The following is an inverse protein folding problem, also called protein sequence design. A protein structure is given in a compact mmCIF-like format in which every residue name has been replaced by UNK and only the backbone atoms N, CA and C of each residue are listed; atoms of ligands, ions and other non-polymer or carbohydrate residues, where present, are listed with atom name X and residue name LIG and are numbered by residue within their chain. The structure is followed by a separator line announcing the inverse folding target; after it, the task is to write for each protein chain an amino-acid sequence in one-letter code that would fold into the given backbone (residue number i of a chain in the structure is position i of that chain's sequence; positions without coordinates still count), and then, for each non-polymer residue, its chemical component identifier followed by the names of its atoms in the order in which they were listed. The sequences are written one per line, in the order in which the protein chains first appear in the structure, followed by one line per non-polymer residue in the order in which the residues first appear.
data_IF_180775126396
#
_entry.id   IF_180775126396
#
_cell.length_a   1.000
_cell.length_b   1.000
_cell.length_c   1.000
_cell.angle_alpha   90.00
_cell.angle_beta   90.00
_cell.angle_gamma   90.00
#
_symmetry.space_group_name_H-M   'P 1'
#
loop_
_entity.id
_entity.type
_entity.pdbx_description
1 polymer ?
#
# COMPACT_ATOMS: atom_id res chain seq x y z
N UNK A 1 4.95 9.73 28.81
CA UNK A 1 5.31 9.31 28.63
C UNK A 1 5.74 8.83 27.02
N UNK A 2 6.73 7.94 26.45
CA UNK A 2 6.66 7.36 25.03
C UNK A 2 7.03 6.62 24.26
N UNK A 3 6.78 5.99 22.97
CA UNK A 3 6.80 5.03 22.27
C UNK A 3 6.66 5.12 21.09
N UNK A 4 7.31 3.83 20.25
CA UNK A 4 7.91 4.19 19.10
C UNK A 4 7.03 2.84 18.26
N UNK A 5 6.36 3.02 17.37
CA UNK A 5 5.50 2.25 16.55
C UNK A 5 6.47 1.77 15.40
N UNK A 6 6.51 0.74 14.85
CA UNK A 6 6.95 0.32 13.81
C UNK A 6 6.02 -0.77 13.03
N UNK A 7 6.36 -1.27 11.63
CA UNK A 7 5.44 -2.74 11.25
C UNK A 7 4.22 -2.11 10.83
N UNK A 8 2.90 -2.80 11.10
CA UNK A 8 1.62 -2.94 10.95
C UNK A 8 0.98 -1.79 11.81
N UNK A 9 1.34 -1.63 12.90
CA UNK A 9 0.89 -0.56 13.67
C UNK A 9 1.49 0.86 12.99
N UNK A 10 2.65 1.11 12.78
CA UNK A 10 3.01 2.34 12.18
C UNK A 10 1.75 2.37 11.23
N UNK A 11 1.79 1.48 10.10
CA UNK A 11 0.86 1.45 9.01
C UNK A 11 -1.05 1.80 9.37
N UNK A 12 -1.10 1.66 10.63
CA UNK A 12 -2.39 1.53 10.99
C UNK A 12 -2.44 2.96 11.54
N UNK A 13 -1.57 3.78 12.30
CA UNK A 13 -1.49 5.16 12.53
C UNK A 13 -1.81 6.03 11.14
N UNK A 14 -0.97 5.35 10.09
CA UNK A 14 -0.60 6.42 8.85
C UNK A 14 -1.91 6.63 8.22
N UNK A 15 -2.71 5.24 8.49
CA UNK A 15 -4.49 5.03 7.66
C UNK A 15 -4.90 5.70 8.18
N UNK A 16 -5.05 6.00 9.86
CA UNK A 16 -5.85 7.03 10.53
C UNK A 16 -5.89 8.30 10.49
N UNK A 17 -4.32 8.79 10.17
CA UNK A 17 -4.14 10.24 9.99
C UNK A 17 -4.49 10.38 9.07
N UNK A 18 -4.46 9.95 7.75
CA UNK A 18 -4.78 10.19 6.46
C UNK A 18 -6.11 10.39 6.20
N UNK A 19 -7.08 9.16 7.04
CA UNK A 19 -8.91 9.00 6.82
C UNK A 19 -9.32 10.84 7.06
N UNK A 20 -8.85 11.46 8.10
CA UNK A 20 -9.61 12.26 8.46
C UNK A 20 -9.26 13.72 8.19
N UNK A 21 -8.66 14.39 6.93
CA UNK A 21 -8.13 14.89 6.33
C UNK A 21 -8.99 15.19 4.57
N UNK A 22 -9.91 16.45 4.80
CA UNK A 22 -10.25 16.45 3.21
C UNK A 22 -8.94 17.31 2.83
N UNK A 23 -8.61 16.87 1.67
CA UNK A 23 -7.67 17.73 0.66
C UNK A 23 -6.51 17.78 1.31
N UNK A 24 -5.47 16.93 1.80
CA UNK A 24 -4.27 17.01 1.98
C UNK A 24 -3.76 17.73 0.78
N UNK A 25 -2.66 18.60 0.26
CA UNK A 25 -2.28 19.24 -1.03
C UNK A 25 -1.28 18.19 -1.69
N UNK A 26 -1.16 17.81 -2.18
CA UNK A 26 -0.88 17.11 -3.10
C UNK A 26 0.60 17.71 -2.77
N UNK A 27 1.74 17.24 -1.86
CA UNK A 27 2.96 17.32 -1.79
C UNK A 27 3.68 16.52 -2.81
N UNK A 28 3.80 16.82 -4.40
CA UNK A 28 4.84 16.30 -5.11
C UNK A 28 5.82 15.99 -4.84
N UNK A 29 6.33 15.07 -4.28
CA UNK A 29 7.38 13.99 -3.28
C UNK A 29 8.25 14.05 -4.79
N UNK A 30 8.42 14.16 -6.36
CA UNK A 30 9.47 13.80 -7.07
C UNK A 30 9.15 15.46 -7.83
N UNK A 31 8.68 16.59 -7.29
CA UNK A 31 9.11 18.21 -7.58
C UNK A 31 10.27 18.59 -7.51
N UNK A 32 11.16 18.80 -8.37
CA UNK A 32 12.69 19.65 -8.64
C UNK A 32 12.11 20.33 -7.13
N UNK A 33 13.19 20.57 -6.31
CA UNK A 33 13.02 22.16 -5.79
C UNK A 33 13.07 23.41 -6.24
N UNK A 34 12.04 23.77 -7.02
CA UNK A 34 11.78 25.02 -7.58
C UNK A 34 11.92 25.94 -6.78
N UNK A 35 13.14 27.04 -6.97
CA UNK A 35 13.63 27.81 -6.76
C UNK A 35 11.94 29.08 -7.20
N UNK A 36 10.98 29.33 -6.36
CA UNK A 36 10.12 30.27 -7.11
C UNK A 36 8.43 29.92 -7.01
N UNK A 37 8.25 29.29 -5.74
CA UNK A 37 6.48 29.42 -5.22
C UNK A 37 6.52 30.75 -4.40
N UNK A 38 5.01 31.12 -5.28
CA UNK A 38 4.97 32.23 -4.06
C UNK A 38 4.49 31.94 -2.53
N UNK A 39 4.05 33.12 -1.76
CA UNK A 39 4.03 32.84 -0.84
C UNK A 39 2.41 32.44 -0.64
N UNK A 40 1.87 32.56 -1.16
CA UNK A 40 -0.11 32.03 -1.32
C UNK A 40 -0.34 30.41 -1.59
N UNK A 41 1.01 29.61 -1.87
CA UNK A 41 0.69 27.96 -1.91
C UNK A 41 1.10 27.52 -0.41
N UNK A 42 1.01 28.30 0.58
CA UNK A 42 1.46 27.71 2.22
C UNK A 42 0.09 26.50 2.96
N UNK A 43 0.55 25.50 2.95
CA UNK A 43 -0.18 24.39 3.27
C UNK A 43 -0.81 24.99 5.01
N UNK A 44 -1.68 25.19 5.09
CA UNK A 44 -2.16 25.26 6.73
C UNK A 44 -2.31 23.85 7.50
N UNK A 45 -2.05 23.89 8.51
CA UNK A 45 -2.57 22.77 9.50
C UNK A 45 -2.88 23.71 10.59
N UNK A 46 -4.18 23.47 10.89
CA UNK A 46 -4.60 23.77 12.04
C UNK A 46 -5.23 22.69 12.28
N UNK A 47 -5.75 21.95 13.78
CA UNK A 47 -5.91 21.18 14.50
C UNK A 47 -7.76 22.00 14.51
N UNK A 48 -8.49 21.21 14.00
CA UNK A 48 -9.91 21.72 13.48
C UNK A 48 -10.29 21.64 14.85
N UNK A 49 -10.72 22.60 15.56
CA UNK A 49 -11.26 22.75 16.69
C UNK A 49 -12.99 22.77 16.55
N UNK A 50 -13.79 23.22 14.91
CA UNK A 50 -14.78 23.49 15.05
C UNK A 50 -15.65 22.14 13.95
N UNK A 51 -15.87 20.94 14.47
CA UNK A 51 -16.84 20.19 14.81
C UNK A 51 -17.59 19.36 15.70
N UNK A 52 -17.38 20.45 16.88
CA UNK A 52 -18.65 20.43 17.94
C UNK A 52 -20.63 20.76 17.92
N UNK A 53 -20.69 20.25 17.01
CA UNK A 53 -22.28 19.97 17.19
C UNK A 53 -22.47 18.54 16.18
N UNK A 54 -23.30 17.79 17.27
CA UNK A 54 -24.19 17.06 16.96
C UNK A 54 -23.67 15.75 16.31
N UNK A 55 -23.59 14.78 17.82
CA UNK A 55 -23.62 13.42 17.85
C UNK A 55 -22.70 12.48 17.43
N UNK A 56 -21.35 13.11 16.98
CA UNK A 56 -20.28 11.62 16.69
C UNK A 56 -19.37 11.47 17.86
N UNK A 57 -19.67 10.49 18.61
CA UNK A 57 -18.49 9.67 19.51
C UNK A 57 -16.99 10.27 19.46
N UNK A 58 -16.24 10.73 20.91
CA UNK A 58 -15.03 10.77 20.31
C UNK A 58 -13.93 10.79 20.00
N UNK A 59 -14.45 9.12 19.09
CA UNK A 59 -13.11 8.51 18.32
C UNK A 59 -12.82 8.95 17.05
N UNK A 60 -13.32 10.31 16.60
CA UNK A 60 -13.03 10.77 15.10
C UNK A 60 -12.45 11.93 15.19
N UNK A 61 -11.49 12.57 15.93
CA UNK A 61 -10.49 13.54 15.88
C UNK A 61 -9.51 13.00 14.96
N UNK A 62 -9.60 13.35 13.59
CA UNK A 62 -8.72 13.34 12.62
C UNK A 62 -7.21 14.10 12.79
N UNK A 63 -5.86 13.02 13.01
CA UNK A 63 -5.00 14.35 13.30
C UNK A 63 -4.23 14.44 11.71
N UNK A 64 -4.17 16.03 11.38
CA UNK A 64 -3.38 16.67 10.02
C UNK A 64 -2.72 17.46 10.75
N UNK A 65 -1.16 17.03 9.87
CA UNK A 65 -0.47 17.41 9.27
C UNK A 65 0.25 18.42 8.36
N UNK A 66 0.62 19.92 8.74
CA UNK A 66 0.74 20.72 7.77
C UNK A 66 2.02 20.83 7.67
N UNK A 67 2.88 21.11 6.41
CA UNK A 67 4.38 21.16 6.28
C UNK A 67 3.57 22.47 5.32
N UNK A 68 4.90 23.58 5.36
CA UNK A 68 4.43 24.72 5.02
C UNK A 68 5.13 24.20 3.15
N UNK A 69 6.12 23.32 3.09
CA UNK A 69 6.67 22.97 1.98
C UNK A 69 7.82 21.81 2.48
N UNK A 70 8.08 21.28 1.46
CA UNK A 70 8.73 19.99 1.63
C UNK A 70 10.37 20.17 2.28
N UNK A 71 11.07 21.03 2.39
CA UNK A 71 11.85 21.25 3.53
C UNK A 71 11.70 21.25 5.09
N UNK A 72 10.32 21.96 5.17
CA UNK A 72 9.19 21.90 6.26
C UNK A 72 9.30 20.34 6.80
N UNK A 73 8.74 19.61 6.06
CA UNK A 73 8.68 18.67 6.59
C UNK A 73 9.50 17.19 6.76
N UNK A 74 11.14 17.80 5.63
CA UNK A 74 11.92 16.99 5.62
C UNK A 74 12.76 17.40 6.91
N UNK A 75 13.18 18.76 7.39
CA UNK A 75 13.48 18.91 8.82
C UNK A 75 12.38 18.55 10.16
N UNK A 76 11.42 18.75 9.91
CA UNK A 76 10.56 17.84 10.86
C UNK A 76 10.71 16.18 11.10
N UNK A 77 10.69 15.50 10.03
CA UNK A 77 11.07 14.56 10.06
C UNK A 77 13.01 14.30 11.09
N UNK A 78 13.48 14.93 10.11
CA UNK A 78 15.04 15.11 11.39
C UNK A 78 15.02 15.30 12.43
N UNK A 79 14.40 16.34 12.82
CA UNK A 79 13.91 16.48 14.45
C UNK A 79 13.67 15.39 14.70
N UNK A 80 12.40 14.98 14.92
CA UNK A 80 11.37 13.96 15.39
C UNK A 80 12.10 12.88 15.22
N UNK A 81 12.96 12.19 14.06
CA UNK A 81 14.18 11.04 14.10
C UNK A 81 14.70 11.15 15.44
N UNK A 82 16.04 12.66 15.22
CA UNK A 82 16.38 12.58 16.44
C UNK A 82 15.70 12.43 18.23
N UNK A 83 14.61 12.92 18.51
CA UNK A 83 14.24 12.65 19.50
C UNK A 83 13.57 10.99 19.92
N UNK A 84 12.98 10.41 18.78
CA UNK A 84 12.95 9.13 19.22
C UNK A 84 14.14 8.64 18.91
N UNK A 85 15.37 8.85 18.18
CA UNK A 85 16.44 7.78 19.01
C UNK A 85 16.87 7.95 20.57
N UNK A 86 16.55 9.45 20.99
CA UNK A 86 17.07 9.79 22.01
C UNK A 86 16.58 8.92 22.92
N UNK A 87 15.12 9.17 22.69
CA UNK A 87 14.06 7.96 23.57
C UNK A 87 14.51 6.65 23.46
N UNK A 88 14.44 5.52 22.33
CA UNK A 88 15.35 4.64 22.16
C UNK A 88 16.67 4.24 23.12
N UNK A 89 17.51 5.34 23.14
CA UNK A 89 18.90 4.54 23.60
C UNK A 89 18.75 5.35 25.39
N UNK A 90 17.77 5.86 25.56
CA UNK A 90 17.44 6.38 27.44
C UNK A 90 17.05 4.84 27.88
N UNK A 91 16.61 3.83 26.96
CA UNK A 91 16.31 2.40 27.37
C UNK A 91 15.00 2.86 28.49
N UNK A 92 14.46 3.42 28.07
CA UNK A 92 13.04 3.55 28.97
C UNK A 92 11.84 2.57 28.65
N UNK A 93 10.84 2.00 29.41
CA UNK A 93 10.17 0.95 29.01
C UNK A 93 8.64 1.73 27.74
N UNK A 94 8.34 1.34 26.47
CA UNK A 94 7.20 1.98 26.18
C UNK A 94 6.48 1.79 26.59
N UNK A 95 5.33 2.89 27.19
CA UNK A 95 3.96 2.89 27.14
C UNK A 95 3.13 3.05 26.82
N UNK A 96 2.09 2.77 25.99
CA UNK A 96 1.59 3.22 25.47
C UNK A 96 -0.02 3.85 26.10
N UNK A 97 0.34 5.40 26.40
CA UNK A 97 -1.18 6.00 26.74
C UNK A 97 -2.99 5.06 26.64
N UNK A 98 -3.56 5.03 27.14
CA UNK A 98 -5.00 3.94 27.09
C UNK A 98 -5.70 4.69 25.85
N UNK A 99 -6.04 6.38 25.88
CA UNK A 99 -6.41 6.88 24.65
C UNK A 99 -5.80 6.62 23.61
N UNK A 100 -4.59 6.46 23.58
CA UNK A 100 -3.93 5.85 22.22
C UNK A 100 -4.24 4.89 21.84
N UNK A 101 -4.18 4.20 22.99
CA UNK A 101 -4.66 2.49 22.20
C UNK A 101 -5.96 2.81 21.72
N UNK A 102 -6.69 3.30 22.29
CA UNK A 102 -8.51 3.42 21.85
C UNK A 102 -8.41 4.35 20.84
N UNK A 103 -7.78 4.91 20.58
CA UNK A 103 -8.06 5.73 19.38
C UNK A 103 -7.11 4.86 18.17
N UNK A 104 -6.39 4.06 17.87
CA UNK A 104 -5.76 3.59 16.91
C UNK A 104 -5.73 2.08 16.81
N UNK A 105 -6.02 1.09 17.92
CA UNK A 105 -5.84 -0.03 18.45
C UNK A 105 -7.09 -0.58 18.96
N UNK A 106 -8.66 -0.41 18.68
CA UNK A 106 -9.38 -0.33 19.19
C UNK A 106 -9.82 -1.82 19.53
N UNK A 107 -9.21 -2.84 18.09
CA UNK A 107 -10.02 -3.93 18.11
C UNK A 107 -9.12 -5.19 18.26
N UNK A 108 -8.32 -5.41 19.45
CA UNK A 108 -7.58 -5.62 20.21
C UNK A 108 -6.02 -6.34 19.53
N UNK A 109 -6.13 -5.72 18.44
CA UNK A 109 -5.22 -6.15 17.33
C UNK A 109 -3.66 -6.24 17.97
N UNK A 110 -2.48 -6.29 17.79
CA UNK A 110 -1.22 -6.28 18.57
C UNK A 110 -0.50 -5.40 18.13
N UNK A 111 -0.32 -4.57 19.44
CA UNK A 111 0.90 -3.69 18.88
C UNK A 111 2.47 -3.92 18.41
N UNK A 112 2.82 -3.54 17.51
CA UNK A 112 4.37 -3.43 17.36
C UNK A 112 5.21 -2.34 18.08
N UNK A 113 5.68 -2.36 18.65
CA UNK A 113 6.86 -1.10 19.68
C UNK A 113 8.04 -1.43 18.83
N UNK A 114 8.88 -0.76 19.32
CA UNK A 114 10.56 -0.77 18.59
C UNK A 114 11.38 -0.01 19.90
N UNK A 115 12.12 -0.91 20.64
CA UNK A 115 13.17 -0.52 21.41
C UNK A 115 14.28 -0.80 21.08
N UNK A 116 15.39 -0.16 21.28
CA UNK A 116 16.77 -0.07 21.43
C UNK A 116 17.30 -1.63 21.91
N UNK A 117 17.16 -1.97 23.02
CA UNK A 117 17.93 -2.94 23.93
C UNK A 117 16.89 -4.25 23.98
N UNK A 118 17.66 -5.31 23.86
CA UNK A 118 17.20 -6.25 24.14
C UNK A 118 16.29 -7.07 25.43
N UNK A 119 17.10 -6.53 26.82
CA UNK A 119 16.09 -6.22 28.10
C UNK A 119 14.53 -5.40 28.07
N UNK A 120 14.50 -4.92 27.20
CA UNK A 120 13.52 -4.01 26.76
C UNK A 120 12.46 -4.44 26.30
N UNK A 121 12.44 -5.85 25.52
CA UNK A 121 11.40 -6.63 24.73
C UNK A 121 10.63 -7.15 25.62
N UNK A 122 9.38 -6.75 25.27
CA UNK A 122 8.07 -7.70 25.85
C UNK A 122 7.17 -8.82 24.78
N UNK A 123 6.57 -9.67 24.85
CA UNK A 123 5.88 -10.39 24.58
C UNK A 123 4.91 -10.92 25.38
N UNK A 124 3.43 -10.42 24.98
CA UNK A 124 2.23 -10.68 25.59
C UNK A 124 1.42 -9.31 26.28
N UNK A 125 0.39 -9.20 26.80
CA UNK A 125 -0.67 -8.64 27.11
C UNK A 125 -1.15 -7.33 25.42
N UNK A 126 -0.80 -7.91 24.44
CA UNK A 126 -1.60 -7.36 23.24
C UNK A 126 0.06 -6.49 22.46
N UNK A 127 1.35 -6.50 23.16
CA UNK A 127 2.37 -5.69 22.59
C UNK A 127 3.65 -7.00 22.07
N UNK A 128 3.97 -6.99 21.04
CA UNK A 128 5.16 -6.94 20.49
C UNK A 128 6.32 -6.48 20.26
N UNK A 129 7.23 -6.54 21.12
CA UNK A 129 8.52 -5.73 20.70
C UNK A 129 9.55 -5.89 20.10
N UNK A 130 9.98 -5.31 18.80
CA UNK A 130 11.36 -5.36 17.85
C UNK A 130 12.31 -4.85 18.59
N UNK A 131 13.53 -5.58 18.27
CA UNK A 131 14.82 -5.06 19.00
C UNK A 131 15.39 -4.10 17.18
N UNK A 132 15.73 -3.03 17.81
CA UNK A 132 16.41 -2.56 16.57
C UNK A 132 17.77 -1.49 17.05
N UNK A 133 18.88 -1.78 16.83
CA UNK A 133 19.72 -0.20 17.34
C UNK A 133 20.37 0.49 15.98
N UNK A 134 20.09 1.20 16.29
CA UNK A 134 20.80 2.17 14.71
C UNK A 134 21.75 1.72 14.10
N UNK A 135 22.42 2.61 13.01
CA UNK A 135 22.38 3.31 12.79
C UNK A 135 20.77 3.51 11.97
N UNK A 136 19.78 5.03 12.12
CA UNK A 136 18.81 4.94 11.59
C UNK A 136 19.02 6.16 10.52
N UNK A 137 17.99 5.99 9.56
CA UNK A 137 18.22 7.28 8.38
C UNK A 137 17.51 8.27 9.44
N UNK A 138 17.86 9.57 9.01
CA UNK A 138 17.54 10.99 9.80
C UNK A 138 15.89 11.26 9.77
N UNK A 139 15.02 10.70 8.70
CA UNK A 139 13.84 10.37 8.24
C UNK A 139 13.30 9.05 8.73
N UNK A 140 13.83 8.59 9.71
CA UNK A 140 12.89 6.90 10.46
C UNK A 140 11.51 7.23 10.75
N UNK A 141 11.37 8.35 11.53
CA UNK A 141 10.22 8.61 12.48
C UNK A 141 9.45 10.01 12.48
N UNK A 142 8.74 9.78 13.17
CA UNK A 142 7.26 10.71 12.90
C UNK A 142 6.71 11.04 13.96
N UNK A 143 6.58 12.48 15.25
CA UNK A 143 6.03 12.63 15.96
C UNK A 143 4.64 12.60 15.40
N UNK A 144 3.33 11.73 16.22
CA UNK A 144 2.34 12.36 16.10
C UNK A 144 1.46 13.07 17.06
N UNK A 145 1.66 12.81 18.24
CA UNK A 145 1.35 13.56 19.38
C UNK A 145 1.76 12.85 20.62
N UNK A 146 1.85 13.81 21.49
CA UNK A 146 2.72 13.90 23.02
C UNK A 146 3.99 12.80 22.95
N UNK A 147 4.16 12.00 23.58
CA UNK A 147 5.47 10.94 22.92
C UNK A 147 5.32 10.01 22.12
N UNK A 148 3.90 9.78 21.17
CA UNK A 148 4.19 8.86 20.01
C UNK A 148 4.87 8.94 18.83
N UNK A 149 5.50 7.89 18.98
CA UNK A 149 6.56 8.03 17.67
C UNK A 149 5.99 7.21 16.79
N UNK A 150 6.31 7.34 15.36
CA UNK A 150 5.36 6.16 14.19
C UNK A 150 6.89 6.28 13.59
N UNK A 151 7.20 5.09 13.00
CA UNK A 151 7.82 4.82 11.59
C UNK A 151 7.34 5.62 10.35
N UNK A 152 8.41 6.17 9.81
CA UNK A 152 7.48 7.20 8.35
C UNK A 152 7.25 5.40 7.61
N UNK A 153 6.65 5.99 6.17
CA UNK A 153 5.84 5.24 5.10
C UNK A 153 7.34 4.06 4.77
N UNK A 154 8.06 4.62 4.75
CA UNK A 154 9.44 4.31 4.12
C UNK A 154 10.41 3.27 4.99
N UNK A 155 10.07 3.67 6.47
CA UNK A 155 10.80 3.23 7.18
C UNK A 155 9.98 1.84 7.61
N UNK A 156 8.54 1.86 7.79
CA UNK A 156 7.20 0.89 7.64
C UNK A 156 7.75 -0.17 6.68
N UNK A 157 7.90 0.03 5.29
CA UNK A 157 7.84 -0.54 4.03
C UNK A 157 9.22 -1.35 3.94
N UNK A 158 10.22 -0.84 4.82
CA UNK A 158 11.59 -1.79 4.78
C UNK A 158 11.50 -2.46 6.42
N UNK A 159 10.29 -2.50 7.33
CA UNK A 159 10.60 -3.12 8.62
C UNK A 159 9.53 -4.30 7.43
N UNK A 160 8.85 -3.81 7.27
CA UNK A 160 7.73 -5.18 6.41
C UNK A 160 8.15 -5.98 5.41
N UNK A 161 9.39 -5.52 5.34
CA UNK A 161 10.35 -6.65 4.14
C UNK A 161 10.83 -7.52 5.28
N UNK A 162 11.10 -7.32 6.44
CA UNK A 162 11.56 -8.54 7.09
C UNK A 162 10.54 -9.58 7.72
N UNK A 163 9.32 -9.30 7.48
CA UNK A 163 7.99 -10.27 7.98
C UNK A 163 7.35 -10.80 6.80
N UNK A 164 7.41 -10.08 5.70
CA UNK A 164 6.25 -10.18 4.20
C UNK A 164 7.03 -10.88 3.17
N UNK A 165 6.43 -11.77 2.53
CA UNK A 165 7.47 -12.71 1.43
C UNK A 165 7.03 -11.25 0.21
N UNK A 166 7.87 -11.42 -0.94
CA UNK A 166 8.12 -10.06 -1.68
C UNK A 166 7.01 -9.95 -2.18
N UNK A 167 6.29 -11.09 -2.64
CA UNK A 167 4.92 -10.42 -3.45
C UNK A 167 3.84 -9.70 -2.51
N UNK A 168 3.89 -10.39 -1.12
CA UNK A 168 3.07 -9.50 -0.29
C UNK A 168 3.48 -7.63 -0.18
N UNK A 169 5.06 -7.90 0.11
CA UNK A 169 5.74 -6.67 0.13
C UNK A 169 5.60 -5.49 -1.33
N UNK A 170 5.55 -6.21 -2.09
CA UNK A 170 5.60 -5.28 -3.72
C UNK A 170 3.70 -4.82 -3.43
N UNK A 171 2.82 -5.54 -3.08
CA UNK A 171 1.57 -5.15 -3.20
C UNK A 171 1.55 -4.25 -1.43
N UNK A 172 2.24 -4.26 -0.47
CA UNK A 172 1.70 -2.84 0.23
C UNK A 172 2.61 -1.75 -0.11
N UNK A 173 3.99 -1.85 -1.56
CA UNK A 173 4.02 -1.01 -2.24
C UNK A 173 3.42 -0.03 -2.98
N UNK A 174 2.80 -0.93 -3.57
CA UNK A 174 1.44 -0.44 -4.55
C UNK A 174 0.55 0.18 -3.29
N UNK A 175 0.47 -0.25 -2.90
CA UNK A 175 -0.61 0.84 -1.56
C UNK A 175 -0.28 1.90 -0.92
N UNK A 176 0.81 1.60 -0.88
CA UNK A 176 1.53 3.14 -0.45
C UNK A 176 1.85 4.47 -0.86
N UNK A 177 2.39 3.99 -2.40
CA UNK A 177 2.33 4.76 -3.32
C UNK A 177 1.52 4.70 -4.40
N UNK A 178 0.05 4.63 -3.91
CA UNK A 178 -1.54 4.51 -4.59
C UNK A 178 -2.56 5.50 -3.58
N UNK A 179 -3.64 5.26 -4.62
CA UNK A 179 -4.35 6.23 -3.67
C UNK A 179 -5.83 5.45 -3.24
N UNK A 180 -5.51 4.43 -2.46
CA UNK A 180 -6.35 3.68 -1.84
C UNK A 180 -5.68 3.29 -0.85
N UNK A 181 -6.47 2.27 0.37
CA UNK A 181 -6.22 1.57 1.31
C UNK A 181 -6.75 0.75 1.89
N UNK A 182 -6.01 -0.28 2.39
CA UNK A 182 -7.14 -1.76 2.87
C UNK A 182 -7.35 -1.75 3.82
N UNK A 183 -8.29 -1.97 4.30
CA UNK A 183 -8.69 -1.30 5.63
C UNK A 183 -8.27 -2.67 6.40
N UNK A 184 -7.70 -2.86 7.81
CA UNK A 184 -7.58 -3.49 8.54
C UNK A 184 -8.50 -4.77 9.42
N UNK A 185 -10.09 -3.76 9.09
CA UNK A 185 -11.43 -4.42 9.60
C UNK A 185 -11.97 -4.25 8.52
N UNK A 186 -12.42 -5.94 8.19
CA UNK A 186 -13.70 -5.72 7.96
C UNK A 186 -14.06 -5.95 6.05
N UNK A 187 -12.66 -5.94 5.62
CA UNK A 187 -12.25 -6.62 4.07
C UNK A 187 -12.52 -5.05 2.99
N UNK A 188 -12.90 -3.91 3.59
CA UNK A 188 -12.95 -3.10 2.36
C UNK A 188 -11.98 -1.70 2.36
N UNK A 189 -11.88 -1.83 1.29
CA UNK A 189 -10.80 -1.44 0.83
C UNK A 189 -11.36 0.95 1.08
N UNK A 190 -10.87 1.46 1.80
CA UNK A 190 -10.73 3.31 1.33
C UNK A 190 -9.93 3.74 -0.05
N UNK A 191 -11.24 4.50 -0.81
CA UNK A 191 -10.63 4.88 -2.62
C UNK A 191 -10.35 6.62 -1.67
N UNK A 192 -9.69 7.06 -3.06
CA UNK A 192 -9.42 8.61 -3.10
C UNK A 192 -8.50 8.91 -1.89
N UNK A 193 -7.48 7.82 -1.58
CA UNK A 193 -6.48 8.08 -0.64
C UNK A 193 -5.15 8.84 -0.90
N UNK A 194 -4.93 9.74 -0.27
CA UNK A 194 -3.73 10.75 -0.77
C UNK A 194 -2.15 9.36 -0.66
N UNK A 195 -1.70 9.74 -1.29
CA UNK A 195 -0.35 8.24 -1.70
C UNK A 195 -0.04 8.79 -0.27
N UNK A 196 1.18 7.64 0.79
CA UNK A 196 1.75 8.07 1.54
C UNK A 196 3.14 8.01 1.67
N UNK A 197 3.95 7.67 0.15
CA UNK A 197 4.92 7.81 -0.36
C UNK A 197 4.72 7.72 -1.94
N UNK A 198 6.30 7.24 -2.36
CA UNK A 198 6.42 7.60 -3.93
C UNK A 198 7.39 6.30 -4.34
N UNK A 199 7.62 5.71 -5.02
CA UNK A 199 8.22 4.90 -5.91
C UNK A 199 9.97 5.71 -5.27
N UNK A 200 10.42 6.49 -5.28
CA UNK A 200 11.59 7.36 -5.59
C UNK A 200 12.04 7.70 -4.00
N UNK A 201 10.40 7.92 -3.50
CA UNK A 201 11.43 8.12 -2.01
C UNK A 201 11.66 7.12 -1.62
N UNK A 202 11.01 5.96 -1.90
CA UNK A 202 11.49 4.53 -0.85
C UNK A 202 12.59 4.30 -1.35
N UNK A 203 12.93 4.37 -2.94
CA UNK A 203 14.55 4.05 -3.46
C UNK A 203 15.32 5.01 -2.39
N UNK A 204 15.19 6.47 -2.79
CA UNK A 204 16.24 7.18 -1.88
C UNK A 204 16.46 6.51 -0.16
N UNK A 205 15.33 6.02 0.27
CA UNK A 205 15.18 5.53 2.27
C UNK A 205 15.93 4.10 2.02
N UNK A 206 15.95 3.56 0.68
CA UNK A 206 16.46 2.15 1.16
C UNK A 206 18.09 2.05 0.43
N UNK A 207 18.46 3.35 -0.62
CA UNK A 207 19.87 3.17 -0.59
C UNK A 207 20.76 4.11 0.47
N UNK A 208 19.67 4.86 1.43
CA UNK A 208 20.63 5.84 2.36
C UNK A 208 20.34 4.88 3.68
N UNK A 209 19.62 3.01 3.49
CA UNK A 209 19.74 2.15 5.16
C UNK A 209 20.40 0.89 4.35
N UNK A 210 21.67 0.96 3.84
CA UNK A 210 22.25 -0.27 3.67
C UNK A 210 21.97 -1.60 4.49
N UNK A 211 22.22 -1.07 5.95
CA UNK A 211 22.21 -2.00 7.21
C UNK A 211 20.92 -2.57 7.69
N UNK A 212 20.03 -1.96 7.28
CA UNK A 212 18.51 -2.28 7.49
C UNK A 212 18.09 -3.47 7.59
N UNK A 213 17.59 -4.71 8.50
CA UNK A 213 17.13 -5.48 7.91
C UNK A 213 15.91 -5.85 7.45
N UNK A 214 16.05 -6.47 6.32
CA UNK A 214 14.99 -6.49 4.86
C UNK A 214 15.17 -5.79 3.69
N UNK A 215 16.45 -4.91 3.85
CA UNK A 215 16.56 -4.15 2.97
C UNK A 215 16.78 -4.47 1.40
N UNK A 216 17.43 -5.57 1.84
CA UNK A 216 18.12 -6.79 0.50
C UNK A 216 16.52 -6.85 -0.44
N UNK A 217 15.22 -7.65 0.68
CA UNK A 217 14.00 -8.12 0.05
C UNK A 217 13.00 -6.73 -0.38
N UNK A 218 13.34 -5.33 0.31
CA UNK A 218 12.85 -4.47 -0.26
C UNK A 218 13.77 -3.59 -1.30
N UNK A 219 14.66 -3.60 -1.93
CA UNK A 219 15.46 -3.36 -2.61
C UNK A 219 14.89 -4.51 -3.99
N UNK A 220 14.90 -5.65 -3.73
CA UNK A 220 14.18 -6.56 -4.82
C UNK A 220 12.99 -6.12 -5.05
N UNK A 221 12.02 -5.98 -4.44
CA UNK A 221 10.88 -4.98 -4.68
C UNK A 221 10.24 -3.81 -5.36
N UNK A 222 11.34 -2.89 -5.11
CA UNK A 222 10.99 -1.47 -5.58
C UNK A 222 10.93 -1.56 -7.22
N UNK A 223 11.57 -2.07 -7.62
CA UNK A 223 11.50 -2.05 -9.39
C UNK A 223 10.21 -2.64 -9.50
N UNK A 224 9.41 -3.26 -8.94
CA UNK A 224 8.12 -4.49 -9.87
C UNK A 224 6.85 -3.33 -8.86
N UNK A 225 7.49 -1.82 -8.40
CA UNK A 225 6.52 -0.93 -7.27
C UNK A 225 5.97 -0.14 -8.16
N UNK A 226 4.79 0.04 -8.68
CA UNK A 226 4.09 1.33 -9.67
C UNK A 226 3.65 2.24 -8.94
N UNK A 227 3.22 3.17 -9.36
CA UNK A 227 2.73 4.71 -8.41
C UNK A 227 1.17 4.90 -9.31
N UNK A 228 -0.10 5.50 -8.34
CA UNK A 228 -1.18 5.54 -8.69
C UNK A 228 -2.34 4.97 -9.00
N UNK A 229 -1.95 3.58 -8.24
CA UNK A 229 -3.14 2.70 -8.52
C UNK A 229 -4.11 3.06 -7.45
N UNK A 230 -5.64 2.77 -7.92
CA UNK A 230 -6.39 3.72 -7.29
C UNK A 230 -7.26 2.75 -6.43
N UNK A 231 -6.90 1.41 -6.69
CA UNK A 231 -7.88 0.02 -6.09
C UNK A 231 -7.11 -0.72 -5.96
N UNK A 232 -7.21 -2.14 -5.37
CA UNK A 232 -6.39 -2.82 -4.60
C UNK A 232 -6.60 -3.89 -5.85
N UNK A 233 -7.71 -4.18 -6.09
CA UNK A 233 -7.63 -5.13 -7.78
C UNK A 233 -6.84 -4.67 -9.48
N UNK A 234 -6.69 -3.32 -9.39
CA UNK A 234 -5.83 -2.47 -10.21
C UNK A 234 -4.08 -3.01 -9.73
N UNK A 235 -3.91 -3.00 -8.74
CA UNK A 235 -2.39 -3.58 -7.95
C UNK A 235 -2.60 -4.52 -8.56
N UNK A 236 -3.66 -6.00 -8.43
CA UNK A 236 -3.40 -7.26 -8.26
C UNK A 236 -2.99 -7.63 -9.98
N UNK A 237 -3.88 -6.86 -10.64
CA UNK A 237 -3.96 -6.63 -12.05
C UNK A 237 -2.45 -6.40 -12.75
N UNK A 238 -2.35 -5.67 -12.22
CA UNK A 238 -0.51 -5.39 -12.44
C UNK A 238 -0.07 -6.17 -12.08
N UNK A 239 0.28 -6.24 -10.89
CA UNK A 239 0.99 -7.73 -10.04
C UNK A 239 0.97 -9.25 -11.27
N UNK A 240 -0.49 -9.12 -11.58
CA UNK A 240 -0.35 -10.61 -12.30
C UNK A 240 0.09 -10.54 -13.49
N UNK A 241 0.01 -9.10 -14.44
CA UNK A 241 0.55 -8.83 -15.77
C UNK A 241 1.98 -8.68 -15.79
N UNK A 242 2.52 -8.06 -14.89
CA UNK A 242 3.89 -7.40 -15.43
C UNK A 242 4.66 -7.88 -14.20
N UNK A 243 4.84 -8.54 -13.06
CA UNK A 243 5.75 -9.36 -12.13
C UNK A 243 6.43 -10.61 -13.35
N UNK A 244 7.51 -10.92 -13.03
CA UNK A 244 8.38 -11.83 -13.57
C UNK A 244 7.89 -13.20 -13.62
N UNK A 245 8.15 -14.14 -14.08
CA UNK A 245 7.79 -15.71 -14.44
C UNK A 245 8.08 -16.21 -12.83
N UNK A 246 9.38 -15.74 -12.41
CA UNK A 246 9.53 -16.29 -11.27
C UNK A 246 9.01 -16.00 -9.92
N UNK A 247 7.68 -14.96 -10.57
CA UNK A 247 7.20 -14.31 -8.93
C UNK A 247 5.56 -14.94 -9.82
N UNK A 248 5.40 -15.32 -10.84
CA UNK A 248 4.07 -15.78 -10.96
C UNK A 248 3.15 -14.97 -12.01
N UNK A 249 4.04 -14.00 -12.51
CA UNK A 249 3.44 -12.81 -13.23
C UNK A 249 3.68 -13.42 -14.38
N UNK A 250 3.61 -12.55 -15.80
CA UNK A 250 3.85 -12.81 -17.29
C UNK A 250 4.64 -11.92 -18.07
N UNK A 251 5.41 -11.23 -17.17
CA UNK A 251 6.49 -10.60 -17.35
C UNK A 251 6.05 -9.02 -18.03
N UNK A 252 4.96 -9.04 -18.51
CA UNK A 252 4.63 -7.88 -19.47
C UNK A 252 5.25 -6.29 -18.73
N UNK A 253 5.53 -5.60 -19.85
CA UNK A 253 5.79 -4.05 -19.61
C UNK A 253 5.28 -3.43 -18.59
N UNK A 254 5.71 -2.72 -17.71
CA UNK A 254 4.99 -1.77 -16.93
C UNK A 254 3.90 -0.73 -17.79
N UNK A 255 2.84 -0.65 -17.19
CA UNK A 255 1.55 0.17 -17.76
C UNK A 255 2.05 1.60 -16.97
N UNK A 256 1.39 2.40 -17.23
CA UNK A 256 1.06 3.41 -16.82
C UNK A 256 -0.54 3.65 -15.64
N UNK A 257 -0.50 3.38 -14.36
CA UNK A 257 -1.48 3.53 -13.30
C UNK A 257 -2.17 4.72 -13.99
N UNK A 258 -3.58 4.36 -13.56
CA UNK A 258 -5.19 5.17 -14.18
C UNK A 258 -4.10 6.68 -14.45
N UNK A 259 -3.79 6.44 -16.10
CA UNK A 259 -3.04 7.74 -16.67
C UNK A 259 -5.00 8.47 -17.08
N UNK A 260 -4.19 9.44 -16.95
CA UNK A 260 -4.71 10.96 -17.41
C UNK A 260 -5.01 10.93 -18.76
N UNK A 261 -6.04 10.74 -19.62
CA UNK A 261 -5.74 11.45 -21.29
C UNK A 261 -6.82 12.09 -21.62
N UNK A 262 -6.84 13.67 -21.90
CA UNK A 262 -7.74 14.42 -22.57
C UNK A 262 -8.72 14.17 -23.37
N UNK A 263 -10.24 14.09 -23.14
CA UNK A 263 -11.11 13.91 -24.26
C UNK A 263 -10.73 14.66 -25.33
N UNK A 264 -11.31 14.08 -27.20
CA UNK A 264 -11.25 15.34 -27.99
C UNK A 264 -12.12 16.21 -27.78
N UNK A 265 -12.31 17.31 -28.71
CA UNK A 265 -13.33 18.24 -28.40
C UNK A 265 -14.66 17.88 -28.62
N UNK A 266 -14.63 16.94 -29.87
CA UNK A 266 -16.25 16.33 -30.21
C UNK A 266 -16.52 15.01 -29.46
N UNK A 267 -15.97 14.38 -28.60
CA UNK A 267 -16.88 13.76 -27.39
C UNK A 267 -16.66 14.56 -26.19
N UNK A 268 -16.04 15.37 -25.45
CA UNK A 268 -15.84 15.94 -24.38
C UNK A 268 -17.27 16.78 -24.45
N UNK A 269 -18.38 16.82 -25.38
CA UNK A 269 -19.53 17.55 -25.51
C UNK A 269 -20.91 17.00 -24.15
N UNK A 270 -20.24 16.09 -23.44
CA UNK A 270 -20.63 15.15 -22.22
C UNK A 270 -20.30 15.76 -20.59
N UNK A 271 -19.34 17.43 -20.76
CA UNK A 271 -18.99 17.93 -19.43
C UNK A 271 -17.99 17.01 -19.12
N UNK A 272 -17.52 15.90 -19.37
CA UNK A 272 -16.10 15.41 -19.14
C UNK A 272 -15.17 15.51 -20.07
N UNK A 273 -13.62 15.97 -19.40
CA UNK A 273 -12.21 16.51 -19.82
C UNK A 273 -11.56 15.70 -20.07
N UNK A 274 -11.41 14.69 -19.15
CA UNK A 274 -10.22 13.86 -18.89
C UNK A 274 -10.78 12.40 -18.94
N UNK A 275 -10.28 11.14 -19.37
CA UNK A 275 -10.54 10.06 -19.42
C UNK A 275 -9.66 9.28 -18.28
N UNK A 276 -9.61 8.55 -17.67
CA UNK A 276 -9.10 7.56 -16.84
C UNK A 276 -8.76 6.45 -17.15
N UNK A 277 -8.10 5.66 -17.49
CA UNK A 277 -7.30 4.87 -17.97
C UNK A 277 -6.93 3.49 -16.96
N UNK A 278 -6.87 2.41 -16.04
CA UNK A 278 -6.69 1.97 -15.34
C UNK A 278 -5.20 1.17 -15.30
N UNK A 279 -4.82 0.24 -16.26
CA UNK A 279 -3.75 -0.20 -16.82
C UNK A 279 -3.08 0.45 -18.47
N UNK A 280 -2.40 1.68 -18.40
CA UNK A 280 -2.81 2.00 -19.57
C UNK A 280 -0.71 1.59 -20.33
N UNK A 281 -0.37 1.43 -21.43
CA UNK A 281 0.50 0.63 -22.02
C UNK A 281 0.36 1.99 -23.09
N UNK A 282 0.98 3.16 -23.64
CA UNK A 282 0.76 4.19 -24.11
C UNK A 282 1.65 3.87 -25.70
N UNK A 283 2.65 3.05 -25.70
CA UNK A 283 3.26 2.54 -26.85
C UNK A 283 2.59 1.44 -28.05
N UNK A 284 1.73 1.07 -27.17
CA UNK A 284 0.42 -0.32 -27.67
C UNK A 284 -0.82 0.21 -27.73
N UNK A 285 -1.41 1.65 -27.58
CA UNK A 285 -2.18 2.16 -27.25
C UNK A 285 -3.43 1.19 -26.42
N UNK A 286 -2.94 0.57 -25.58
CA UNK A 286 -3.72 -0.85 -25.06
C UNK A 286 -3.93 0.08 -23.63
N UNK A 287 -5.67 -0.31 -23.14
CA UNK A 287 -6.12 0.06 -21.92
C UNK A 287 -6.41 -0.92 -21.24
N UNK A 288 -6.14 -1.80 -20.00
CA UNK A 288 -6.76 -2.62 -19.45
C UNK A 288 -7.31 -2.26 -18.15
N UNK A 289 -8.62 -2.42 -17.90
CA UNK A 289 -9.62 -1.93 -17.24
C UNK A 289 -9.83 -2.84 -16.06
N UNK A 290 -10.64 -2.86 -15.14
CA UNK A 290 -11.20 -3.88 -13.46
C UNK A 290 -12.46 -3.39 -13.81
N UNK A 291 -13.31 -4.32 -14.28
CA UNK A 291 -14.67 -3.73 -14.29
C UNK A 291 -14.76 -4.25 -12.79
N UNK A 292 -15.52 -3.71 -12.30
CA UNK A 292 -16.47 -3.94 -10.60
C UNK A 292 -17.92 -4.09 -10.79
N UNK A 293 -18.28 -4.79 -11.48
CA UNK A 293 -20.22 -4.56 -11.64
C UNK A 293 -21.03 -4.65 -10.27
N UNK A 294 -20.31 -4.74 -9.13
CA UNK A 294 -20.75 -5.34 -8.35
C UNK A 294 -21.91 -4.12 -8.14
N UNK A 295 -21.59 -2.68 -8.33
CA UNK A 295 -22.48 -1.38 -7.81
C UNK A 295 -23.00 -0.32 -8.27
N UNK A 296 -23.43 -0.54 -9.09
CA UNK A 296 -24.23 0.70 -10.49
C UNK A 296 -25.70 0.09 -11.11
N UNK A 297 -26.71 0.82 -11.10
CA UNK A 297 -27.91 0.26 -12.06
C UNK A 297 -27.46 0.76 -13.58
N UNK A 298 -28.20 -0.57 -14.06
CA UNK A 298 -27.65 -1.46 -15.31
C UNK A 298 -27.65 -0.38 -16.43
N UNK A 299 -29.04 0.77 -16.48
CA UNK A 299 -28.92 1.67 -17.05
C UNK A 299 -28.58 2.99 -17.85
N UNK A 300 -27.48 2.90 -16.32
CA UNK A 300 -26.35 4.41 -16.18
C UNK A 300 -25.31 3.47 -16.86
N UNK A 301 -25.13 2.33 -16.67
CA UNK A 301 -23.71 1.79 -16.52
C UNK A 301 -23.90 1.75 -18.31
N UNK A 302 -24.45 1.06 -19.04
CA UNK A 302 -24.44 0.57 -20.46
C UNK A 302 -24.21 2.34 -21.39
N UNK A 303 -24.63 3.49 -20.54
CA UNK A 303 -24.41 4.44 -21.38
C UNK A 303 -23.05 5.27 -20.99
N UNK A 304 -22.88 5.28 -19.87
CA UNK A 304 -21.18 5.58 -19.32
C UNK A 304 -20.37 4.44 -20.10
N UNK A 305 -20.50 2.99 -20.67
CA UNK A 305 -19.68 2.02 -21.25
C UNK A 305 -19.71 2.78 -22.35
N UNK A 306 -20.65 3.02 -22.95
CA UNK A 306 -20.80 2.87 -24.53
C UNK A 306 -20.20 4.83 -24.94
N UNK A 307 -20.23 5.29 -24.19
CA UNK A 307 -19.80 6.68 -24.37
C UNK A 307 -17.99 6.28 -23.96
N UNK A 308 -17.56 5.60 -22.98
CA UNK A 308 -16.16 5.36 -22.92
C UNK A 308 -15.57 4.88 -24.09
N UNK A 309 -16.45 3.61 -24.65
CA UNK A 309 -15.88 2.91 -25.63
C UNK A 309 -15.80 4.09 -26.91
N UNK A 310 -16.34 4.81 -27.06
CA UNK A 310 -16.76 5.94 -27.92
C UNK A 310 -15.20 6.73 -28.07
N UNK A 311 -15.27 7.19 -26.89
CA UNK A 311 -14.00 7.92 -26.76
C UNK A 311 -12.92 7.53 -26.92
N UNK A 312 -12.29 6.10 -26.51
CA UNK A 312 -11.38 4.92 -26.51
C UNK A 312 -10.92 4.71 -28.00
N UNK A 313 -11.92 4.48 -28.78
CA UNK A 313 -11.71 4.21 -30.32
C UNK A 313 -11.93 5.68 -31.16
N UNK A 314 -12.17 6.93 -30.76
CA UNK A 314 -11.88 8.06 -31.26
C UNK A 314 -10.42 8.61 -30.75
N UNK A 315 -9.70 7.71 -29.81
CA UNK A 315 -8.37 8.02 -29.88
C UNK A 315 -7.49 7.07 -30.11
N UNK A 316 -8.24 5.74 -31.26
CA UNK A 316 -7.49 4.80 -31.12
C UNK A 316 -6.73 3.43 -30.28
N UNK A 317 -7.76 3.95 -29.19
CA UNK A 317 -6.99 3.19 -27.82
C UNK A 317 -7.73 1.78 -27.88
N UNK A 318 -7.36 0.48 -27.87
CA UNK A 318 -7.70 -0.85 -27.55
C UNK A 318 -7.84 -0.69 -25.91
N UNK A 319 -9.19 -1.20 -25.60
CA UNK A 319 -9.68 -1.38 -24.31
C UNK A 319 -9.60 -2.56 -24.16
N UNK A 320 -9.63 -3.70 -23.39
CA UNK A 320 -9.64 -5.22 -22.58
C UNK A 320 -10.31 -4.30 -20.93
N UNK A 321 -11.77 -5.57 -20.97
CA UNK A 321 -12.27 -5.40 -19.67
C UNK A 321 -12.25 -6.73 -19.05
N UNK A 322 -12.00 -6.39 -17.48
CA UNK A 322 -11.24 -7.63 -16.75
C UNK A 322 -12.59 -7.39 -15.20
N UNK A 323 -13.13 -8.93 -15.32
CA UNK A 323 -14.09 -8.48 -14.18
C UNK A 323 -13.40 -9.65 -12.73
N UNK A 324 -14.02 -9.07 -11.99
CA UNK A 324 -14.16 -10.35 -10.83
C UNK A 324 -13.88 -11.86 -11.37
N UNK A 325 -14.56 -12.34 -12.04
CA UNK A 325 -14.79 -13.62 -12.72
C UNK A 325 -13.08 -13.82 -13.17
N UNK A 326 -12.70 -12.99 -13.96
CA UNK A 326 -11.38 -13.46 -14.89
C UNK A 326 -10.20 -13.59 -13.77
N UNK A 327 -10.13 -12.59 -12.09
CA UNK A 327 -9.46 -13.03 -11.71
C UNK A 327 -9.93 -14.20 -10.25
N UNK A 328 -11.34 -14.77 -10.62
CA UNK A 328 -11.41 -15.98 -9.75
C UNK A 328 -11.35 -16.96 -10.53
N UNK A 329 -10.95 -16.88 -11.68
CA UNK A 329 -11.13 -18.39 -13.15
C UNK A 329 -9.54 -17.92 -13.50
N UNK A 330 -8.53 -19.00 -13.30
CA UNK A 330 -7.29 -19.08 -14.15
C UNK A 330 -6.69 -19.05 -15.61
N UNK A 331 -8.14 -19.88 -15.93
CA UNK A 331 -8.45 -20.18 -17.62
C UNK A 331 -8.85 -18.54 -18.33
N UNK A 332 -9.78 -18.18 -17.73
CA UNK A 332 -9.94 -17.09 -17.90
C UNK A 332 -8.87 -15.96 -18.06
N UNK A 333 -8.44 -15.50 -17.12
CA UNK A 333 -7.28 -15.02 -17.20
C UNK A 333 -6.41 -15.47 -18.09
N UNK A 334 -6.15 -16.49 -18.46
CA UNK A 334 -4.74 -17.07 -18.70
C UNK A 334 -5.60 -16.20 -20.79
N UNK A 335 -6.95 -16.50 -20.95
CA UNK A 335 -7.31 -16.45 -22.39
C UNK A 335 -7.17 -15.10 -22.65
N UNK A 336 -8.10 -13.78 -21.41
CA UNK A 336 -7.73 -12.34 -21.59
C UNK A 336 -6.03 -12.16 -21.92
N UNK A 337 -5.15 -12.48 -20.52
CA UNK A 337 -3.89 -12.16 -21.23
C UNK A 337 -3.35 -12.60 -22.85
N UNK A 338 -3.60 -13.75 -23.18
CA UNK A 338 -2.69 -14.10 -24.49
C UNK A 338 -3.75 -12.87 -25.56
N UNK A 339 -5.07 -12.57 -25.34
CA UNK A 339 -5.15 -11.17 -26.01
C UNK A 339 -4.60 -9.55 -26.07
N UNK A 340 -4.01 -9.36 -24.56
CA UNK A 340 -3.30 -8.41 -24.39
C UNK A 340 -1.72 -8.40 -24.88
N UNK A 341 -1.36 -9.97 -24.85
CA UNK A 341 0.10 -9.78 -25.29
C UNK A 341 0.38 -10.03 -26.49
N UNK A 342 -0.30 -10.62 -27.85
CA UNK A 342 -0.99 -9.84 -29.07
C UNK A 342 -1.10 -8.76 -29.91
N UNK A 343 -1.82 -7.92 -28.55
CA UNK A 343 -1.56 -6.02 -28.50
C UNK A 343 -0.07 -5.81 -28.08
N UNK A 344 0.77 -6.45 -27.61
CA UNK A 344 1.66 -5.66 -27.10
C UNK A 344 3.07 -6.10 -27.95
N UNK A 345 2.47 -7.16 -28.77
CA UNK A 345 3.37 -7.72 -29.83
C UNK A 345 4.45 -8.58 -28.60
N UNK A 346 4.05 -9.52 -27.98
CA UNK A 346 5.69 -9.54 -26.65
C UNK A 346 5.22 -11.27 -26.90
N UNK A 347 6.50 -12.02 -27.40
CA UNK A 347 6.16 -13.60 -26.92
C UNK A 347 6.64 -14.00 -25.77
N UNK A 348 5.21 -14.69 -24.85
CA UNK A 348 5.51 -15.15 -23.58
C UNK A 348 5.82 -16.61 -23.99
N UNK A 349 6.96 -16.94 -22.80
CA UNK A 349 6.86 -18.36 -22.98
C UNK A 349 7.04 -18.75 -21.98
N UNK A 350 6.11 -19.94 -20.99
CA UNK A 350 6.04 -19.88 -19.72
C UNK A 350 6.58 -21.18 -19.47
N UNK A 351 7.47 -21.24 -17.90
CA UNK A 351 8.02 -21.61 -17.94
C UNK A 351 7.08 -23.05 -17.39
N UNK A 352 8.02 -24.73 -17.33
CA UNK A 352 6.86 -25.14 -17.13
C UNK A 352 6.32 -25.39 -15.39
N UNK A 353 7.16 -24.99 -14.84
CA UNK A 353 6.75 -24.79 -13.08
C UNK A 353 5.80 -23.73 -13.00
N UNK A 354 5.21 -22.40 -14.33
CA UNK A 354 4.77 -21.60 -13.84
C UNK A 354 3.33 -21.69 -13.32
N UNK A 355 2.80 -22.72 -13.73
CA UNK A 355 1.59 -22.69 -12.91
C UNK A 355 1.65 -22.64 -11.46
N UNK A 356 2.37 -23.60 -11.15
CA UNK A 356 2.36 -23.20 -9.31
C UNK A 356 3.10 -22.31 -8.96
N UNK A 357 3.84 -21.12 -9.42
CA UNK A 357 4.43 -19.87 -9.59
C UNK A 357 2.91 -19.03 -9.07
N UNK A 358 2.27 -19.08 -10.45
CA UNK A 358 1.17 -18.00 -10.37
C UNK A 358 -0.05 -18.58 -9.30
N UNK A 359 -0.50 -20.05 -8.94
CA UNK A 359 -1.00 -20.35 -8.18
C UNK A 359 -0.62 -19.83 -6.52
N UNK A 360 0.47 -19.98 -6.48
CA UNK A 360 1.30 -18.62 -5.20
C UNK A 360 1.15 -17.77 -4.87
N UNK A 361 1.47 -16.58 -6.05
CA UNK A 361 1.03 -15.53 -6.21
C UNK A 361 -0.63 -15.09 -6.17
N UNK A 362 -1.36 -15.73 -6.59
CA UNK A 362 -2.85 -15.69 -6.35
C UNK A 362 -3.23 -15.40 -4.50
N UNK A 363 -2.53 -16.67 -4.13
CA UNK A 363 -2.72 -16.40 -2.53
C UNK A 363 -2.10 -15.83 -1.91
N UNK A 364 -1.22 -15.68 -2.11
CA UNK A 364 -0.21 -14.34 -1.46
C UNK A 364 -0.77 -12.70 -1.71
N UNK A 365 -1.48 -12.74 -3.11
CA UNK A 365 -2.50 -11.35 -3.40
C UNK A 365 -3.85 -11.62 -2.27
N UNK A 366 -4.31 -12.97 -1.81
CA UNK A 366 -5.69 -13.42 -1.30
C UNK A 366 -6.84 -13.30 -1.90
N UNK A 367 -6.33 -13.80 -3.21
CA UNK A 367 -7.18 -14.04 -4.92
C UNK A 367 -7.27 -15.31 -4.33
N UNK A 368 -8.49 -15.84 -4.40
CA UNK A 368 -9.26 -17.37 -4.15
C UNK A 368 -9.82 -17.22 -5.62
N UNK A 369 -9.16 -18.48 -6.31
CA UNK A 369 -9.62 -18.78 -7.52
C UNK A 369 -10.32 -20.17 -7.41
N UNK A 370 -11.32 -20.17 -8.24
CA UNK A 370 -12.32 -21.37 -8.33
C UNK A 370 -11.89 -22.78 -9.04
N UNK A 371 -10.71 -23.02 -10.06
CA UNK A 371 -10.15 -23.60 -10.85
C UNK A 371 -8.72 -23.64 -10.75
N UNK A 372 -8.12 -23.21 -9.70
CA UNK A 372 -6.97 -23.65 -9.02
C UNK A 372 -6.97 -24.57 -7.85
N UNK A 373 -6.72 -25.57 -7.73
CA UNK A 373 -6.69 -26.81 -6.91
C UNK A 373 -6.86 -26.10 -5.48
N UNK A 374 -7.41 -26.38 -4.52
CA UNK A 374 -7.36 -26.28 -2.94
C UNK A 374 -6.15 -26.74 -2.47
N UNK A 375 -5.20 -26.45 -2.44
CA UNK A 375 -3.79 -26.71 -1.69
C UNK A 375 -4.44 -26.21 -0.07
N UNK A 376 -4.58 -26.27 0.75
CA UNK A 376 -4.65 -26.34 2.12
C UNK A 376 -3.82 -25.30 2.63
N UNK A 377 -4.60 -23.86 3.00
CA UNK A 377 -3.89 -22.56 3.50
C UNK A 377 -3.21 -23.47 4.59
N UNK A 378 -1.77 -23.10 4.80
CA UNK A 378 -0.97 -23.48 5.77
C UNK A 378 -1.94 -22.51 6.75
N UNK A 379 -2.64 -22.93 7.79
CA UNK A 379 -2.95 -22.10 8.65
C UNK A 379 -1.91 -21.57 9.56
N UNK A 380 -2.16 -20.46 10.27
CA UNK A 380 -1.02 -20.13 11.51
C UNK A 380 -0.43 -21.74 12.61
N UNK A 381 0.20 -22.11 12.20
CA UNK A 381 0.98 -23.18 13.11
C UNK A 381 0.56 -23.50 14.43
N UNK A 382 -0.60 -24.68 14.39
CA UNK A 382 -0.77 -24.99 15.50
C UNK A 382 0.39 -25.65 16.42
N UNK A 383 0.54 -24.85 17.72
CA UNK A 383 1.93 -24.78 18.29
C UNK A 383 1.18 -26.07 19.37
N UNK A 384 -0.01 -26.95 19.34
CA UNK A 384 -0.28 -27.57 20.38
C UNK A 384 -0.47 -29.08 20.22
N UNK A 385 0.62 -29.66 18.67
CA UNK A 385 0.69 -31.06 18.67
C UNK A 385 1.98 -31.52 19.22
N UNK A 386 2.76 -30.90 19.80
CA UNK A 386 4.36 -31.72 20.11
C UNK A 386 4.56 -31.66 21.55
N UNK A 387 3.01 -31.70 22.02
CA UNK A 387 3.29 -32.39 23.34
C UNK A 387 2.99 -33.38 24.30
N UNK A 388 2.15 -34.35 23.28
CA UNK A 388 1.83 -35.92 23.20
C UNK A 388 2.46 -37.12 23.31
N UNK A 389 3.97 -37.32 23.64
CA UNK A 389 4.28 -38.55 23.29
C UNK A 389 6.05 -38.49 23.53
N UNK A 390 5.86 -38.47 25.15
CA UNK A 390 6.76 -39.13 26.09
C UNK A 390 5.96 -39.58 27.14
N UNK A 391 5.74 -40.72 27.22
CA UNK A 391 5.46 -41.65 28.25
C UNK A 391 6.37 -42.97 28.66
N UNK A 392 7.38 -42.58 29.81
CA UNK A 392 7.84 -43.86 29.89
C UNK A 392 7.67 -44.90 30.20
N UNK A 393 7.93 -45.75 29.45
CA UNK A 393 7.30 -47.51 30.00
C UNK A 393 8.73 -47.57 30.52
N UNK A 394 8.14 -47.63 31.91
CA UNK A 394 8.75 -48.37 33.16
C UNK A 394 8.13 -49.91 33.28
N UNK A 395 8.76 -51.39 32.81
CA UNK A 395 8.70 -52.14 33.67
C UNK A 395 10.06 -53.21 33.64
#
# INVERSE_FOLDING_TARGET
MAVVLGKQSALRVWDSVVAGGSRCARVDWNAPVNRGMSPDQRIRVTPNMSAASQGATAASQSISFVFQDARDYRRTLERDTKAAVKFLESAVTPELAPAVRDRFFSDESLIHTTVAHARLRRAGGGIETSVRKGPFHPRSFMRIEGGLYVSTPEMAFCEMASVLSLERLIALGFELCGTYRRASTFGLARYDATPLTSPGALASFIEKSPQFKGVKKARRALPRILAGSASPRESELAMLLCLPYSLGGYGLPHPTMNAEMPLPKNVAATGRSLLRCDLYWPAARLDVEYDSAEFHSAERLLANDSMRRIALESMDVTSVNLTAEHLRRASLFDEAEQGIVRILVKRVRLPGDFRLKQERLWRELGIVSSDMGLLPTMGASDSSELNERVSPVLG
#
